data_IF_819174516704
#
_entry.id   IF_819174516704
#
_cell.length_a   1.000
_cell.length_b   1.000
_cell.length_c   1.000
_cell.angle_alpha   90.00
_cell.angle_beta   90.00
_cell.angle_gamma   90.00
#
_symmetry.space_group_name_H-M   'P 1'
#
loop_
_entity.id
_entity.type
_entity.pdbx_description
1 polymer ?
#
# COMPACT_ATOMS: atom_id res chain seq x y z
N UNK A 1 16.37 44.75 -65.56
CA UNK A 1 14.70 44.52 -66.05
C UNK A 1 13.82 44.31 -64.74
N UNK A 2 12.84 45.14 -64.41
CA UNK A 2 12.05 45.58 -63.38
C UNK A 2 10.96 44.58 -62.38
N UNK A 3 10.91 44.94 -61.22
CA UNK A 3 10.36 44.50 -60.22
C UNK A 3 9.98 42.86 -59.55
N UNK A 4 9.84 42.46 -58.70
CA UNK A 4 9.00 43.20 -57.15
C UNK A 4 9.64 42.95 -55.87
N UNK A 5 9.06 43.69 -54.74
CA UNK A 5 9.27 42.95 -53.76
C UNK A 5 7.88 41.97 -53.10
N UNK A 6 7.90 41.31 -52.38
CA UNK A 6 7.07 41.53 -50.95
C UNK A 6 7.17 40.03 -49.93
N UNK A 7 7.87 40.78 -48.63
CA UNK A 7 8.34 39.82 -47.41
C UNK A 7 7.10 39.83 -46.57
N UNK A 8 6.68 38.32 -46.33
CA UNK A 8 5.90 37.70 -45.62
C UNK A 8 6.15 36.51 -44.66
N UNK A 9 6.64 36.82 -43.21
CA UNK A 9 6.06 37.49 -42.15
C UNK A 9 5.22 36.49 -41.57
N UNK A 10 5.60 35.56 -40.72
CA UNK A 10 4.89 35.02 -39.86
C UNK A 10 6.09 33.99 -38.88
N UNK A 11 6.22 35.37 -37.61
CA UNK A 11 6.57 34.70 -36.52
C UNK A 11 5.22 33.66 -36.12
N UNK A 12 5.19 32.73 -35.99
CA UNK A 12 4.41 31.55 -35.10
C UNK A 12 4.52 30.55 -35.31
N UNK A 13 5.36 29.90 -34.58
CA UNK A 13 5.54 28.37 -34.35
C UNK A 13 6.40 28.35 -33.20
N UNK A 14 6.26 28.59 -31.67
CA UNK A 14 6.83 29.01 -30.51
C UNK A 14 5.18 28.62 -29.59
N UNK A 15 4.48 27.70 -29.70
CA UNK A 15 3.54 27.86 -28.44
C UNK A 15 2.68 26.19 -28.81
N UNK A 16 2.84 25.06 -29.38
CA UNK A 16 2.22 23.94 -29.13
C UNK A 16 2.52 22.63 -28.92
N UNK A 17 3.31 23.03 -27.01
CA UNK A 17 4.20 22.32 -26.74
C UNK A 17 4.08 21.92 -24.92
N UNK A 18 3.70 22.96 -24.91
CA UNK A 18 2.96 23.25 -23.48
C UNK A 18 1.97 22.45 -22.29
N UNK A 19 1.60 21.88 -22.97
CA UNK A 19 -0.30 21.76 -22.55
C UNK A 19 -0.75 20.28 -22.61
N UNK A 20 0.55 19.35 -22.39
CA UNK A 20 0.86 18.22 -22.55
C UNK A 20 1.43 17.58 -21.11
N UNK A 21 1.46 18.15 -20.28
CA UNK A 21 2.51 17.23 -19.37
C UNK A 21 1.65 17.34 -17.87
N UNK A 22 0.70 17.19 -17.35
CA UNK A 22 0.22 17.19 -16.49
C UNK A 22 -0.28 15.47 -16.28
N UNK A 23 -0.21 15.08 -17.42
CA UNK A 23 -1.16 13.39 -17.29
C UNK A 23 0.02 12.51 -17.36
N UNK A 24 1.61 12.38 -17.53
CA UNK A 24 2.13 11.66 -17.12
C UNK A 24 2.37 10.58 -16.04
N UNK A 25 2.47 12.01 -15.08
CA UNK A 25 2.61 11.47 -13.65
C UNK A 25 1.18 10.91 -12.60
N UNK A 26 0.04 10.57 -13.47
CA UNK A 26 -0.97 9.64 -12.92
C UNK A 26 -0.39 8.21 -13.20
N UNK A 27 -0.10 8.12 -13.87
CA UNK A 27 0.13 6.61 -14.50
C UNK A 27 1.02 5.47 -13.59
N UNK A 28 1.99 6.68 -12.98
CA UNK A 28 3.27 5.64 -12.22
C UNK A 28 2.60 5.39 -10.87
N UNK A 29 1.71 5.69 -10.26
CA UNK A 29 0.80 5.21 -8.84
C UNK A 29 0.17 4.02 -9.04
N UNK A 30 0.66 3.13 -9.33
CA UNK A 30 0.42 1.19 -9.29
C UNK A 30 -0.12 1.49 -7.85
N UNK A 31 -1.56 1.72 -7.25
CA UNK A 31 -2.32 1.53 -6.24
C UNK A 31 -1.57 0.13 -5.77
N UNK A 32 -0.97 -0.25 -4.78
CA UNK A 32 -0.55 -1.56 -3.79
C UNK A 32 -1.81 -2.30 -3.64
N UNK A 33 -2.49 -2.81 -4.47
CA UNK A 33 -3.78 -3.54 -4.75
C UNK A 33 -3.69 -4.78 -4.75
N UNK A 34 -4.09 -5.88 -3.66
CA UNK A 34 -4.84 -7.06 -3.50
C UNK A 34 -5.95 -7.49 -4.66
N UNK A 35 -5.55 -8.39 -5.50
CA UNK A 35 -6.93 -8.49 -6.42
C UNK A 35 -8.18 -8.99 -5.24
N UNK A 36 -9.19 -8.89 -5.25
CA UNK A 36 -10.02 -8.56 -4.32
C UNK A 36 -10.66 -10.26 -3.91
N UNK A 37 -10.67 -10.89 -5.20
CA UNK A 37 -10.69 -12.51 -4.90
C UNK A 37 -9.53 -13.29 -4.00
N UNK A 38 -8.64 -12.78 -4.51
CA UNK A 38 -7.00 -13.18 -3.51
C UNK A 38 -7.43 -12.98 -2.58
N UNK A 39 -7.75 -11.53 -1.69
CA UNK A 39 -8.00 -11.12 -0.37
C UNK A 39 -9.58 -12.42 0.35
N UNK A 40 -10.41 -12.66 -0.44
CA UNK A 40 -11.39 -13.58 0.09
C UNK A 40 -10.86 -15.05 0.25
N UNK A 41 -10.12 -15.54 -1.05
CA UNK A 41 -9.26 -17.00 -0.25
C UNK A 41 -8.43 -17.15 0.95
N UNK A 42 -7.40 -15.50 0.70
CA UNK A 42 -6.98 -15.85 1.67
C UNK A 42 -8.14 -15.17 3.39
N UNK A 43 -8.91 -14.47 3.18
CA UNK A 43 -9.66 -14.88 4.45
C UNK A 43 -10.38 -16.16 4.29
N UNK A 44 -10.82 -16.65 3.82
CA UNK A 44 -11.62 -18.59 4.13
C UNK A 44 -10.50 -19.27 4.48
N UNK A 45 -9.06 -19.05 3.84
CA UNK A 45 -7.83 -20.19 3.94
C UNK A 45 -7.77 -19.63 5.96
N UNK A 46 -7.32 -18.34 6.36
CA UNK A 46 -7.21 -17.89 7.44
C UNK A 46 -8.21 -18.37 8.71
N UNK A 47 -9.36 -18.56 8.17
CA UNK A 47 -10.78 -18.47 9.02
C UNK A 47 -10.52 -20.19 9.50
N UNK A 48 -10.34 -21.34 8.36
CA UNK A 48 -10.17 -22.40 8.19
C UNK A 48 -9.37 -23.00 9.23
N UNK A 49 -8.14 -21.90 9.50
CA UNK A 49 -7.18 -21.54 10.78
C UNK A 49 -7.56 -21.53 12.09
N UNK A 50 -8.30 -21.13 12.63
CA UNK A 50 -9.38 -20.67 13.78
C UNK A 50 -9.35 -19.18 13.85
N UNK A 51 -9.29 -18.42 12.64
CA UNK A 51 -9.58 -17.07 13.09
C UNK A 51 -10.80 -16.88 12.30
N UNK A 52 -11.62 -15.84 13.69
CA UNK A 52 -12.97 -15.31 13.29
C UNK A 52 -12.76 -14.40 11.90
N UNK A 53 -14.22 -14.10 10.86
CA UNK A 53 -14.40 -12.93 10.19
C UNK A 53 -13.62 -11.84 10.52
N UNK A 54 -14.29 -11.47 11.81
CA UNK A 54 -13.08 -9.99 12.28
C UNK A 54 -11.79 -9.60 12.50
N UNK A 55 -10.95 -11.20 12.25
CA UNK A 55 -9.26 -10.87 12.41
C UNK A 55 -9.14 -10.98 11.72
N UNK A 56 -9.86 -11.19 10.43
CA UNK A 56 -9.35 -11.03 8.69
C UNK A 56 -10.04 -9.73 8.06
N UNK A 57 -10.85 -9.00 8.95
CA UNK A 57 -11.51 -8.13 8.41
C UNK A 57 -10.69 -6.67 8.13
N UNK A 58 -10.61 -6.62 6.61
CA UNK A 58 -9.92 -5.58 6.10
C UNK A 58 -8.26 -5.38 6.82
N UNK A 59 -7.62 -6.43 6.07
CA UNK A 59 -6.18 -5.87 6.45
C UNK A 59 -5.26 -5.00 5.57
N UNK A 60 -4.53 -4.41 5.89
CA UNK A 60 -3.58 -3.41 5.32
C UNK A 60 -2.45 -4.14 4.26
N UNK A 61 -2.77 -3.92 2.84
CA UNK A 61 -1.56 -4.44 1.97
C UNK A 61 -0.16 -3.17 2.31
N UNK A 62 0.41 -4.51 2.95
CA UNK A 62 2.06 -3.43 3.16
C UNK A 62 2.85 -3.38 1.89
N UNK A 63 2.81 -4.43 1.42
CA UNK A 63 3.34 -4.45 -0.41
C UNK A 63 3.05 -5.50 -0.85
N UNK A 64 2.93 -4.75 -2.02
CA UNK A 64 3.08 -5.83 -3.81
C UNK A 64 3.50 -5.75 -5.01
N UNK A 65 3.95 -6.69 -5.33
CA UNK A 65 4.75 -6.56 -6.86
C UNK A 65 4.49 -8.08 -7.59
N UNK A 66 4.86 -7.61 -9.03
CA UNK A 66 4.70 -9.17 -9.52
C UNK A 66 6.45 -9.51 -9.84
N UNK A 67 6.25 -10.55 -9.92
CA UNK A 67 8.21 -10.89 -10.84
C UNK A 67 7.96 -11.11 -11.94
N UNK A 68 8.74 -11.40 -12.83
CA UNK A 68 8.75 -11.54 -14.44
C UNK A 68 8.02 -12.94 -14.89
N UNK A 69 7.78 -13.53 -13.77
CA UNK A 69 7.33 -15.40 -14.62
C UNK A 69 5.74 -14.94 -13.86
N UNK A 70 5.47 -13.54 -13.79
CA UNK A 70 3.95 -13.38 -13.87
C UNK A 70 3.61 -13.89 -12.28
N UNK A 71 4.56 -14.21 -11.19
CA UNK A 71 3.63 -14.59 -9.66
C UNK A 71 3.39 -13.01 -9.06
N UNK A 72 2.27 -12.74 -8.55
CA UNK A 72 2.33 -11.12 -7.45
C UNK A 72 2.24 -11.82 -6.61
N UNK A 73 2.91 -11.08 -5.15
CA UNK A 73 3.48 -11.39 -4.24
C UNK A 73 2.22 -10.10 -3.33
N UNK A 74 1.78 -10.33 -2.55
CA UNK A 74 1.10 -9.37 -1.75
C UNK A 74 1.08 -9.63 -0.46
N UNK A 75 1.81 -8.60 0.56
CA UNK A 75 1.78 -8.91 1.67
C UNK A 75 0.82 -7.88 2.64
N UNK A 76 0.39 -8.58 3.55
CA UNK A 76 -1.05 -8.06 4.67
C UNK A 76 -0.39 -8.30 5.97
N UNK A 77 -1.25 -6.69 6.42
CA UNK A 77 -0.82 -7.17 8.18
C UNK A 77 -2.32 -6.89 8.41
N UNK A 78 -2.12 -7.42 9.62
CA UNK A 78 -3.76 -7.34 10.90
C UNK A 78 -4.45 -6.27 10.95
N UNK A 79 -5.57 -5.43 10.95
CA UNK A 79 -5.43 -4.10 11.54
C UNK A 79 -6.96 -4.23 12.58
N UNK A 80 -6.75 -3.88 13.58
CA UNK A 80 -7.84 -3.35 14.55
C UNK A 80 -7.81 -1.86 15.24
N UNK A 81 -9.25 -1.57 15.13
CA UNK A 81 -9.75 0.10 15.70
C UNK A 81 -8.99 1.08 14.57
N UNK A 82 -8.22 0.64 13.16
CA UNK A 82 -7.70 1.37 12.36
C UNK A 82 -6.23 1.34 12.58
N UNK A 83 -5.77 1.16 13.47
CA UNK A 83 -4.41 0.52 13.92
C UNK A 83 -3.86 -1.21 13.35
N UNK A 84 -2.80 -0.79 12.89
CA UNK A 84 -1.71 -2.14 12.19
C UNK A 84 -1.41 -3.24 13.33
N UNK A 85 -1.40 -4.12 13.24
CA UNK A 85 -1.62 -5.06 15.05
C UNK A 85 0.38 -5.70 14.83
N UNK A 86 1.17 -4.92 15.38
CA UNK A 86 2.67 -5.54 15.33
C UNK A 86 2.67 -6.83 15.14
N UNK A 87 4.02 -7.07 14.35
CA UNK A 87 3.95 -8.50 13.78
C UNK A 87 2.53 -9.65 13.21
N UNK A 88 1.53 -9.05 13.17
CA UNK A 88 0.54 -9.57 12.80
C UNK A 88 0.54 -9.86 10.95
N UNK A 89 1.10 -10.70 10.63
CA UNK A 89 1.60 -10.32 8.93
C UNK A 89 0.74 -11.60 8.49
N UNK A 90 0.78 -11.49 7.37
CA UNK A 90 0.28 -12.43 6.16
C UNK A 90 0.78 -12.22 4.49
N UNK A 91 0.79 -13.26 4.15
CA UNK A 91 0.75 -13.13 2.15
C UNK A 91 -0.31 -13.91 1.36
N UNK A 92 -0.85 -13.31 0.49
CA UNK A 92 -1.04 -14.19 -0.70
C UNK A 92 -0.93 -14.15 -1.58
N UNK A 93 0.17 -15.10 -2.37
CA UNK A 93 0.86 -15.51 -3.57
C UNK A 93 -0.45 -15.54 -5.00
N UNK A 94 -0.30 -14.88 -5.87
CA UNK A 94 -1.32 -15.48 -7.16
C UNK A 94 -0.38 -15.15 -8.56
N UNK A 95 -0.52 -16.49 -9.26
CA UNK A 95 -0.33 -16.44 -10.77
C UNK A 95 -0.77 -15.08 -11.66
N UNK A 96 -0.26 -15.16 -13.20
CA UNK A 96 -0.60 -14.38 -13.63
C UNK A 96 -2.06 -14.41 -13.89
N UNK A 97 -2.60 -15.15 -13.92
CA UNK A 97 -4.37 -15.32 -14.18
C UNK A 97 -4.91 -14.49 -12.60
N UNK A 98 -4.48 -14.03 -11.81
CA UNK A 98 -4.73 -13.84 -10.47
C UNK A 98 -5.36 -15.13 -9.81
N UNK A 99 -5.24 -16.24 -9.86
CA UNK A 99 -5.26 -17.56 -9.15
C UNK A 99 -4.35 -17.73 -8.15
N UNK A 100 -4.94 -18.27 -6.72
CA UNK A 100 -4.11 -17.65 -5.54
C UNK A 100 -3.07 -19.14 -5.59
N UNK A 101 -2.06 -18.96 -5.30
CA UNK A 101 -0.95 -19.60 -5.69
C UNK A 101 -0.65 -20.76 -4.16
N UNK A 102 -0.65 -19.68 -3.36
CA UNK A 102 0.20 -20.30 -1.85
C UNK A 102 -0.56 -18.94 -1.21
N UNK A 103 -0.69 -18.90 0.35
CA UNK A 103 -1.06 -17.76 1.33
C UNK A 103 -0.77 -18.20 2.79
N UNK A 104 -0.23 -17.34 3.73
CA UNK A 104 0.29 -18.20 5.10
C UNK A 104 -0.31 -16.76 6.08
N UNK A 105 -0.70 -17.03 7.52
CA UNK A 105 -0.93 -16.08 7.94
C UNK A 105 0.04 -16.05 9.29
N UNK A 106 0.12 -14.72 10.28
CA UNK A 106 0.36 -15.14 11.62
C UNK A 106 -0.52 -13.62 12.02
N UNK A 107 -2.14 -13.89 11.66
CA UNK A 107 -2.94 -12.83 12.69
C UNK A 107 -2.98 -13.31 13.88
N UNK A 108 -3.33 -12.19 14.70
CA UNK A 108 -3.93 -12.24 16.09
C UNK A 108 -5.16 -13.07 16.25
N UNK A 109 -5.57 -14.24 16.59
CA UNK A 109 -6.62 -14.46 17.16
C UNK A 109 -7.60 -13.71 17.93
N UNK A 110 -8.90 -12.87 18.04
CA UNK A 110 -9.63 -12.15 18.73
C UNK A 110 -8.82 -10.85 18.79
N UNK A 111 -8.30 -10.28 17.88
CA UNK A 111 -7.88 -9.32 18.01
C UNK A 111 -8.10 -8.15 18.71
N UNK A 112 -9.59 -8.13 17.88
CA UNK A 112 -10.56 -6.86 18.61
C UNK A 112 -10.64 -6.79 19.89
N UNK A 113 -10.90 -7.26 20.79
CA UNK A 113 -10.82 -8.29 22.19
C UNK A 113 -9.73 -7.61 22.79
N UNK A 114 -8.78 -8.23 21.92
CA UNK A 114 -7.67 -7.83 22.73
C UNK A 114 -7.01 -6.66 23.07
N UNK A 115 -7.03 -5.85 22.33
CA UNK A 115 -6.81 -4.53 21.30
C UNK A 115 -7.30 -3.37 22.62
N UNK A 116 -6.19 -3.01 23.17
CA UNK A 116 -6.67 -1.26 24.06
C UNK A 116 -7.53 -0.35 23.30
N UNK A 117 -7.98 0.70 23.40
CA UNK A 117 -7.69 2.10 23.15
C UNK A 117 -7.25 2.45 22.04
N UNK A 118 -7.82 2.78 20.76
CA UNK A 118 -7.15 3.92 19.98
C UNK A 118 -6.34 5.19 19.96
N UNK A 119 -6.90 5.19 21.24
CA UNK A 119 -6.48 6.88 21.85
C UNK A 119 -5.08 6.47 22.61
N UNK A 120 -3.92 7.11 22.73
CA UNK A 120 -2.65 6.79 23.33
C UNK A 120 -3.26 7.70 24.40
N UNK A 121 -2.51 6.46 25.30
CA UNK A 121 -2.46 7.91 26.95
C UNK A 121 -1.10 8.56 27.06
N UNK A 122 -0.06 8.59 26.28
CA UNK A 122 1.06 9.15 25.66
C UNK A 122 1.07 9.48 24.32
N UNK A 123 1.76 10.68 24.61
CA UNK A 123 2.96 11.46 23.65
C UNK A 123 3.45 10.69 22.49
N UNK A 124 3.73 10.60 21.36
CA UNK A 124 5.14 9.97 20.57
C UNK A 124 6.41 10.20 21.65
N UNK A 125 6.34 11.85 21.97
CA UNK A 125 7.92 11.75 22.41
C UNK A 125 7.78 11.30 24.05
N UNK A 126 6.90 11.31 24.65
CA UNK A 126 6.75 10.61 26.17
C UNK A 126 7.06 9.77 26.26
N UNK A 127 6.21 8.67 24.58
CA UNK A 127 6.74 7.30 23.93
C UNK A 127 8.03 6.80 24.03
N UNK A 128 8.68 7.61 23.61
CA UNK A 128 9.83 7.38 22.91
C UNK A 128 10.96 7.92 23.97
N UNK A 129 10.89 8.43 25.24
CA UNK A 129 11.49 8.98 26.45
C UNK A 129 11.45 7.48 27.48
N UNK A 130 10.32 7.10 27.54
CA UNK A 130 9.55 6.16 28.31
C UNK A 130 10.21 5.02 28.17
N UNK A 131 10.45 4.60 26.91
CA UNK A 131 11.49 3.58 25.98
C UNK A 131 13.12 3.25 26.49
N UNK A 132 13.41 5.07 26.59
CA UNK A 132 15.02 4.91 26.58
C UNK A 132 15.01 4.79 28.11
N UNK A 133 14.27 5.22 28.97
CA UNK A 133 14.43 4.95 30.41
C UNK A 133 14.34 3.56 30.58
N UNK A 134 13.35 2.74 30.42
CA UNK A 134 13.52 1.14 30.35
C UNK A 134 14.01 0.43 30.17
N UNK A 135 14.96 0.94 28.80
CA UNK A 135 16.27 0.18 28.23
C UNK A 135 17.47 0.68 28.62
N UNK A 136 17.68 1.68 30.06
CA UNK A 136 19.19 2.35 30.15
C UNK A 136 19.38 2.88 28.89
N UNK A 137 19.04 3.51 27.95
CA UNK A 137 19.70 4.64 27.01
C UNK A 137 19.09 5.82 27.57
N UNK A 138 20.47 6.76 26.60
CA UNK A 138 20.19 7.92 26.61
C UNK A 138 18.94 8.28 25.95
N UNK A 139 18.55 9.98 27.34
CA UNK A 139 17.47 10.23 26.92
C UNK A 139 17.80 10.76 25.31
N UNK A 140 16.24 11.00 24.28
CA UNK A 140 16.73 11.93 23.51
C UNK A 140 16.46 13.48 23.50
#
# INVERSE_FOLDING_TARGET
MKSAFTRFGHRELVLAAALALPGLAVAQQQQKTAPAAALTVFAAKAQAQGLKAADVSNPVVTDSYTEANGLTHTYLQQRVNGLAVHNATGAVHTDAAGKVVSSYQFFVTDAAQKAASATPALTAEQAVTAAAVALGLPRP
#
